data_IF_679063378100
#
_entry.id   IF_679063378100
#
_cell.length_a   1.000
_cell.length_b   1.000
_cell.length_c   1.000
_cell.angle_alpha   90.00
_cell.angle_beta   90.00
_cell.angle_gamma   90.00
#
_symmetry.space_group_name_H-M   'P 1'
#
loop_
_entity.id
_entity.type
_entity.pdbx_description
1 polymer ?
#
# COMPACT_ATOMS: atom_id res chain seq x y z
N UNK A 1 -1.81 25.40 9.09
CA UNK A 1 -1.89 23.91 9.60
C UNK A 1 -1.78 23.32 8.41
N UNK A 2 -0.91 23.20 8.35
CA UNK A 2 -0.18 21.87 7.22
C UNK A 2 0.47 20.56 7.00
N UNK A 3 -0.91 20.02 7.79
CA UNK A 3 -0.39 18.30 7.99
C UNK A 3 -0.17 18.02 6.27
N UNK A 4 0.67 17.75 5.91
CA UNK A 4 1.81 16.84 5.32
C UNK A 4 1.86 15.77 5.44
N UNK A 5 0.38 15.25 4.67
CA UNK A 5 -0.22 14.26 5.01
C UNK A 5 0.64 13.48 3.88
N UNK A 6 1.69 12.85 3.98
CA UNK A 6 2.01 11.76 3.56
C UNK A 6 1.18 10.42 2.42
N UNK A 7 0.53 11.01 1.19
CA UNK A 7 -0.24 10.34 0.66
C UNK A 7 0.03 9.63 -0.12
N UNK A 8 -0.16 8.22 0.42
CA UNK A 8 0.53 6.79 -0.04
C UNK A 8 -0.25 6.46 -1.76
N UNK A 9 0.01 6.75 -2.99
CA UNK A 9 -0.53 6.34 -4.01
C UNK A 9 -0.07 4.68 -4.39
N UNK A 10 -1.00 3.96 -4.20
CA UNK A 10 -0.86 2.96 -5.74
C UNK A 10 -1.88 2.31 -6.46
N UNK A 11 -1.53 1.96 -7.24
CA UNK A 11 -2.42 1.12 -8.69
C UNK A 11 -3.75 0.46 -7.83
N UNK A 12 -5.11 1.12 -8.14
CA UNK A 12 -6.02 0.51 -8.05
C UNK A 12 -6.84 -0.56 -9.02
N UNK A 13 -6.71 -1.30 -9.36
CA UNK A 13 -7.30 -2.71 -10.23
C UNK A 13 -8.60 -2.06 -10.63
N UNK A 14 -9.46 -1.95 -9.52
CA UNK A 14 -11.39 -1.54 -10.00
C UNK A 14 -11.43 0.14 -10.47
N UNK A 15 -9.88 0.81 -10.74
CA UNK A 15 -10.35 2.31 -11.25
C UNK A 15 -9.27 2.12 -12.53
N UNK A 16 -8.25 0.93 -12.60
CA UNK A 16 -7.59 1.04 -13.32
C UNK A 16 -6.51 2.57 -13.43
N UNK A 17 -6.17 3.02 -12.45
CA UNK A 17 -5.48 4.22 -12.37
C UNK A 17 -4.62 4.35 -10.90
N UNK A 18 -3.62 4.90 -10.87
CA UNK A 18 -2.88 5.41 -9.75
C UNK A 18 -4.02 6.14 -8.86
N UNK A 19 -4.47 5.83 -7.93
CA UNK A 19 -5.19 6.76 -6.88
C UNK A 19 -4.11 6.41 -4.91
N UNK A 20 -4.73 7.11 -4.11
CA UNK A 20 -4.53 7.90 -2.88
C UNK A 20 -5.36 6.18 -2.03
N UNK A 21 -4.51 5.83 -0.97
CA UNK A 21 -4.75 5.28 -0.30
C UNK A 21 -5.06 5.55 1.43
N UNK A 22 -6.32 5.33 1.26
CA UNK A 22 -6.86 5.66 2.80
C UNK A 22 -6.11 4.96 3.74
N UNK A 23 -5.74 5.32 4.55
CA UNK A 23 -5.30 4.56 5.96
C UNK A 23 -4.08 3.56 5.25
N UNK A 24 -3.09 3.99 4.69
CA UNK A 24 -1.85 3.45 4.35
C UNK A 24 -1.53 2.58 5.82
N UNK A 25 -0.91 1.32 6.02
CA UNK A 25 -0.24 0.58 6.77
C UNK A 25 0.86 -0.19 6.41
N UNK A 26 2.24 0.35 6.77
CA UNK A 26 2.67 -1.07 6.57
C UNK A 26 2.93 -2.61 7.13
N UNK A 27 2.75 -3.49 6.53
CA UNK A 27 2.90 -4.92 6.68
C UNK A 27 4.15 -5.69 6.64
N UNK A 28 4.37 -5.85 7.02
CA UNK A 28 5.48 -7.51 7.28
C UNK A 28 4.94 -8.66 7.17
N UNK A 29 5.29 -9.62 5.54
CA UNK A 29 4.97 -10.42 4.97
C UNK A 29 5.94 -11.37 5.42
N UNK A 30 5.53 -13.09 6.02
CA UNK A 30 6.72 -13.64 5.97
C UNK A 30 6.84 -13.99 4.34
N UNK A 31 7.95 -14.05 3.49
CA UNK A 31 7.97 -14.05 2.24
C UNK A 31 8.49 -15.71 1.58
N UNK A 32 8.66 -16.17 0.19
CA UNK A 32 9.45 -17.76 0.28
C UNK A 32 11.01 -17.69 0.65
N UNK A 33 11.89 -18.49 1.35
CA UNK A 33 12.85 -18.87 1.87
C UNK A 33 13.07 -17.93 2.96
N UNK A 34 12.23 -17.85 3.81
CA UNK A 34 12.85 -17.43 4.94
C UNK A 34 12.99 -15.64 5.31
N UNK A 35 12.71 -15.02 4.09
CA UNK A 35 12.80 -13.63 3.57
C UNK A 35 11.97 -13.23 4.42
N UNK A 36 11.76 -11.58 5.16
CA UNK A 36 10.50 -10.99 5.18
C UNK A 36 10.25 -10.43 4.01
N UNK A 37 9.05 -10.11 3.72
CA UNK A 37 8.64 -9.04 2.26
C UNK A 37 7.75 -7.67 3.25
N UNK A 38 8.19 -6.51 2.81
CA UNK A 38 7.61 -5.52 3.07
C UNK A 38 6.54 -5.07 2.26
N UNK A 39 5.23 -4.88 2.67
CA UNK A 39 4.69 -4.82 1.72
C UNK A 39 2.96 -3.63 2.61
N UNK A 40 2.91 -2.43 1.56
CA UNK A 40 1.49 -1.37 1.94
C UNK A 40 0.44 -1.94 1.63
N UNK A 41 -0.46 -1.94 2.81
CA UNK A 41 -1.72 -2.08 3.16
C UNK A 41 -2.90 -0.75 2.82
N UNK A 42 -3.81 -0.27 1.75
CA UNK A 42 -4.75 0.91 2.56
C UNK A 42 -5.97 0.54 1.52
N UNK A 43 -6.66 1.84 1.51
CA UNK A 43 -8.24 0.95 1.03
C UNK A 43 -8.15 2.12 -0.30
N UNK A 44 -8.85 2.50 -1.07
CA UNK A 44 -8.69 3.03 -2.28
C UNK A 44 -9.65 4.24 -1.90
N UNK A 45 -9.37 5.46 -2.13
CA UNK A 45 -10.16 7.06 -1.42
C UNK A 45 -11.63 6.74 -2.55
N UNK A 46 -11.55 5.94 -3.30
CA UNK A 46 -12.64 6.16 -4.61
C UNK A 46 -13.90 4.97 -4.47
N UNK A 47 -13.18 3.93 -4.65
CA UNK A 47 -13.60 2.49 -4.94
C UNK A 47 -13.74 1.72 -3.57
N UNK A 48 -13.13 2.28 -2.30
CA UNK A 48 -13.01 1.62 -1.07
C UNK A 48 -13.13 0.13 -0.86
N UNK A 49 -12.22 -0.15 -2.35
CA UNK A 49 -11.41 -1.78 -2.60
C UNK A 49 -10.01 -1.38 -1.39
N UNK A 50 -9.72 -2.11 -0.90
CA UNK A 50 -8.32 -2.84 -0.25
C UNK A 50 -7.19 -2.91 -1.34
N UNK A 51 -6.49 -1.92 -1.30
CA UNK A 51 -5.13 -2.10 -2.07
C UNK A 51 -3.45 -2.56 -1.14
N UNK A 52 -2.74 -3.33 -2.32
CA UNK A 52 -1.43 -3.76 -1.62
C UNK A 52 -0.49 -3.13 -2.10
N UNK A 53 0.86 -2.86 -1.93
CA UNK A 53 1.60 -2.35 -2.29
C UNK A 53 2.97 -3.09 -1.87
N UNK A 54 3.30 -3.64 -3.13
CA UNK A 54 4.81 -4.34 -2.34
C UNK A 54 5.86 -3.25 -2.55
N UNK A 55 6.51 -3.32 -1.42
CA UNK A 55 7.43 -2.98 -1.05
C UNK A 55 9.23 -3.02 -1.39
N UNK A 56 9.15 -4.15 -1.09
CA UNK A 56 10.48 -6.03 -1.13
C UNK A 56 11.09 -5.87 -0.67
N UNK A 57 11.98 -6.69 -0.44
CA UNK A 57 12.61 -7.51 0.60
C UNK A 57 13.38 -6.65 0.82
N UNK A 58 13.50 -6.59 2.49
CA UNK A 58 15.19 -5.94 3.16
C UNK A 58 15.58 -7.16 2.74
N UNK A 59 17.32 -6.72 2.53
CA UNK A 59 18.14 -7.94 2.23
C UNK A 59 19.18 -7.64 3.32
#
# INVERSE_FOLDING_TARGET
MDDIKNIVEAYCVKCKAKREMKSPQEVSMKGKGDKPRMAMTGTCAICTTKMFRILGTKK
#
